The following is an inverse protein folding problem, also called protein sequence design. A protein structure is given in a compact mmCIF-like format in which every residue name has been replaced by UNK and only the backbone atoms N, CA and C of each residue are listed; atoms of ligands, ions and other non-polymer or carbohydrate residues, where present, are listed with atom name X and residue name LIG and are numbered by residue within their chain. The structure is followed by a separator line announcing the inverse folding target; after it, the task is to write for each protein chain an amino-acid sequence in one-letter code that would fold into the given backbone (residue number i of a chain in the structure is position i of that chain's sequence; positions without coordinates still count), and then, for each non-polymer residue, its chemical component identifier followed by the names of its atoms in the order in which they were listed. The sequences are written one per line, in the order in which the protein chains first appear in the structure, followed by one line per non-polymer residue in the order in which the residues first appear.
data_IF_117155712240
#
_entry.id   IF_117155712240
#
_cell.length_a   1.000
_cell.length_b   1.000
_cell.length_c   1.000
_cell.angle_alpha   90.00
_cell.angle_beta   90.00
_cell.angle_gamma   90.00
#
_symmetry.space_group_name_H-M   'P 1'
#
loop_
_entity.id
_entity.type
_entity.pdbx_description
1 polymer ?
#
# COMPACT_ATOMS: atom_id res chain seq x y z
N UNK A 1 34.46 -45.31 21.41
CA UNK A 1 33.10 -44.87 21.58
C UNK A 1 33.10 -43.61 20.65
N UNK A 2 32.06 -43.54 19.75
CA UNK A 2 32.00 -42.37 19.17
C UNK A 2 30.75 -41.47 19.29
N UNK A 3 31.09 -40.56 19.71
CA UNK A 3 30.52 -39.13 19.03
C UNK A 3 28.93 -38.85 18.96
N UNK A 4 28.08 -38.44 20.20
CA UNK A 4 26.85 -37.81 20.36
C UNK A 4 26.28 -37.08 19.30
N UNK A 5 25.68 -37.30 18.14
CA UNK A 5 25.00 -36.56 17.38
C UNK A 5 23.84 -35.69 17.45
N UNK A 6 24.37 -34.49 17.87
CA UNK A 6 23.37 -33.26 18.63
C UNK A 6 22.73 -33.01 16.81
N UNK A 7 21.29 -33.38 16.80
CA UNK A 7 20.85 -33.37 15.67
C UNK A 7 19.92 -32.26 15.75
N UNK A 8 20.54 -31.04 15.53
CA UNK A 8 20.47 -29.67 15.77
C UNK A 8 19.08 -29.78 14.35
N UNK A 9 17.76 -30.13 14.50
CA UNK A 9 16.54 -29.94 14.20
C UNK A 9 16.35 -28.22 13.56
N UNK A 10 17.12 -28.11 11.97
CA UNK A 10 16.65 -26.97 11.45
C UNK A 10 15.76 -26.65 11.38
N UNK A 11 14.93 -25.18 12.37
CA UNK A 11 13.77 -25.08 12.16
C UNK A 11 13.62 -23.99 10.88
N UNK A 12 12.88 -24.88 9.70
CA UNK A 12 12.37 -24.20 8.59
C UNK A 12 11.67 -23.33 8.99
N UNK A 13 11.90 -22.16 9.77
CA UNK A 13 10.66 -20.99 9.67
C UNK A 13 10.65 -20.68 7.93
N UNK A 14 9.36 -21.08 7.86
CA UNK A 14 8.52 -20.49 6.51
C UNK A 14 8.26 -19.07 7.10
N UNK A 15 9.02 -18.40 7.10
CA UNK A 15 8.59 -16.59 6.64
C UNK A 15 7.63 -16.71 5.67
N UNK A 16 6.46 -16.69 6.05
CA UNK A 16 5.45 -15.92 5.17
C UNK A 16 6.01 -14.93 4.88
N UNK A 17 6.74 -14.24 3.36
CA UNK A 17 6.71 -13.35 3.02
C UNK A 17 5.70 -12.22 3.39
N UNK A 18 4.80 -11.40 4.08
CA UNK A 18 4.28 -10.55 4.42
C UNK A 18 4.43 -9.40 3.30
N UNK A 19 4.11 -9.38 2.56
CA UNK A 19 4.20 -7.94 1.27
C UNK A 19 3.39 -6.70 2.64
N UNK A 20 4.16 -5.86 2.69
CA UNK A 20 3.41 -4.75 3.57
C UNK A 20 2.69 -4.31 2.39
N UNK A 21 1.03 -3.41 2.68
CA UNK A 21 0.25 -2.70 2.16
C UNK A 21 0.88 -0.88 1.59
N UNK A 22 0.71 -0.71 0.94
CA UNK A 22 0.95 0.85 0.42
C UNK A 22 0.38 1.95 0.93
N UNK A 23 0.66 2.51 2.15
CA UNK A 23 -0.11 3.14 2.71
C UNK A 23 0.12 4.53 2.02
N UNK A 24 -0.57 5.17 1.78
CA UNK A 24 -0.79 6.59 1.59
C UNK A 24 -0.65 7.59 2.75
N UNK A 25 0.00 8.67 2.33
CA UNK A 25 0.94 9.41 3.56
C UNK A 25 0.56 11.12 3.63
N UNK A 26 -0.09 11.17 2.21
CA UNK A 26 -0.61 12.69 1.87
C UNK A 26 -1.75 12.60 1.46
N UNK A 27 -2.95 13.87 1.69
CA UNK A 27 -4.04 13.91 0.70
C UNK A 27 -3.86 15.20 -0.55
N UNK A 28 -2.93 15.59 -0.83
CA UNK A 28 -2.65 16.26 -1.65
C UNK A 28 -2.54 15.06 -3.55
N UNK A 29 -3.08 15.73 -4.28
CA UNK A 29 -2.99 14.66 -5.27
C UNK A 29 -1.49 15.23 -6.57
N UNK A 30 -0.44 14.93 -6.73
CA UNK A 30 0.53 15.05 -6.82
C UNK A 30 1.50 14.05 -7.40
N UNK A 31 2.37 14.02 -7.94
CA UNK A 31 3.30 13.13 -8.52
C UNK A 31 4.70 13.77 -8.53
N UNK A 32 5.43 13.90 -7.49
CA UNK A 32 6.55 14.54 -6.89
C UNK A 32 7.47 13.75 -6.15
N UNK A 33 8.87 13.40 -7.03
CA UNK A 33 10.03 13.22 -6.19
C UNK A 33 10.24 13.65 -5.01
N UNK A 34 9.38 13.22 -3.77
CA UNK A 34 10.18 13.40 -2.27
C UNK A 34 9.85 12.10 -1.67
N UNK A 35 9.35 12.23 -0.28
CA UNK A 35 9.47 10.60 0.47
C UNK A 35 8.12 10.80 1.28
N UNK A 36 6.99 11.02 0.30
CA UNK A 36 5.63 11.30 0.87
C UNK A 36 4.92 10.65 -0.09
N UNK A 37 3.99 9.39 0.46
CA UNK A 37 3.08 8.55 -1.08
C UNK A 37 1.62 9.39 -1.40
N UNK A 38 1.42 9.97 -2.15
CA UNK A 38 -0.06 10.32 -2.54
C UNK A 38 -0.62 9.00 -3.26
N UNK A 39 -1.90 9.51 -3.15
CA UNK A 39 -2.69 8.35 -4.01
C UNK A 39 -2.54 7.88 -5.13
N UNK A 40 -2.06 9.29 -5.91
CA UNK A 40 -1.65 9.41 -7.75
C UNK A 40 -0.43 8.17 -7.75
N UNK A 41 0.48 8.40 -7.09
CA UNK A 41 1.65 7.74 -7.13
C UNK A 41 1.46 6.61 -6.83
N UNK A 42 0.82 6.13 -5.67
CA UNK A 42 0.30 4.54 -5.67
C UNK A 42 0.07 3.64 -6.29
N UNK A 43 -1.25 4.40 -7.38
CA UNK A 43 -1.56 4.01 -8.40
C UNK A 43 -0.92 3.99 -9.54
N UNK A 44 -0.37 4.92 -9.73
CA UNK A 44 1.22 4.81 -10.69
C UNK A 44 2.01 3.59 -10.56
N UNK A 45 2.66 3.49 -9.17
CA UNK A 45 3.56 2.55 -8.54
C UNK A 45 2.97 0.77 -9.16
N UNK A 46 1.74 0.91 -9.01
CA UNK A 46 1.33 -0.54 -8.53
C UNK A 46 0.78 -0.84 -10.32
N UNK A 47 0.71 0.40 -11.27
CA UNK A 47 0.51 -0.02 -12.71
C UNK A 47 1.74 -0.06 -13.70
N UNK A 48 2.79 -0.15 -12.98
CA UNK A 48 4.05 -0.16 -13.33
C UNK A 48 5.07 -0.45 -12.68
N UNK A 49 4.72 -1.49 -11.67
CA UNK A 49 5.60 -1.91 -10.76
C UNK A 49 6.78 -3.46 -11.98
N UNK A 50 5.79 -3.93 -12.63
CA UNK A 50 6.81 -4.48 -13.50
C UNK A 50 7.86 -4.20 -13.73
N UNK A 51 8.03 -3.14 -14.06
CA UNK A 51 9.90 -2.01 -14.26
C UNK A 51 10.18 -2.47 -13.64
N UNK A 52 11.48 -2.42 -14.12
CA UNK A 52 13.05 -2.18 -13.07
C UNK A 52 13.07 -1.10 -11.96
N UNK A 53 12.22 0.13 -12.87
CA UNK A 53 12.61 1.29 -12.21
C UNK A 53 11.82 1.44 -11.18
N UNK A 54 10.72 0.73 -11.45
CA UNK A 54 9.55 0.73 -9.63
C UNK A 54 9.98 -0.10 -8.09
N UNK A 55 11.10 -0.91 -9.12
CA UNK A 55 11.72 -2.04 -8.15
C UNK A 55 11.99 -1.72 -6.50
N UNK A 56 12.32 -0.53 -6.21
CA UNK A 56 12.96 0.47 -5.09
C UNK A 56 11.85 1.33 -4.65
N UNK A 57 10.39 0.99 -5.24
CA UNK A 57 9.42 1.97 -4.79
C UNK A 57 9.14 3.36 -5.78
N UNK A 58 7.60 4.05 -5.49
CA UNK A 58 8.06 5.32 -6.37
C UNK A 58 7.78 6.32 -5.89
N UNK A 59 8.46 7.42 -5.89
CA UNK A 59 8.17 8.78 -4.69
C UNK A 59 7.90 8.64 -3.32
N UNK A 60 8.27 7.56 -2.56
CA UNK A 60 7.87 7.01 -1.53
C UNK A 60 6.45 6.14 -1.28
N UNK A 61 6.15 5.69 -2.17
CA UNK A 61 5.02 4.50 -2.42
C UNK A 61 6.31 3.34 -2.78
N UNK A 62 5.78 2.29 -2.02
CA UNK A 62 5.82 1.25 -1.70
C UNK A 62 6.94 0.55 -2.39
N UNK A 63 7.58 -0.78 -2.98
CA UNK A 63 8.90 -1.34 -3.04
C UNK A 63 8.26 -2.90 -4.40
N UNK A 64 8.92 -3.43 -4.57
CA UNK A 64 9.28 -5.04 -5.60
C UNK A 64 8.54 -5.61 -4.22
N UNK A 65 8.32 -5.12 -3.16
CA UNK A 65 7.94 -6.70 -2.10
C UNK A 65 6.44 -5.81 -1.77
N UNK A 66 5.99 -4.84 -1.93
CA UNK A 66 4.46 -4.16 -1.46
C UNK A 66 3.97 -5.08 -2.17
N UNK A 67 2.66 -5.44 -1.18
CA UNK A 67 1.23 -5.57 -1.78
C UNK A 67 0.69 -5.61 -2.46
N UNK A 68 -0.58 -5.48 -3.88
CA UNK A 68 -1.28 -4.70 -4.35
C UNK A 68 -2.50 -3.86 -3.22
N UNK A 69 -2.48 -3.82 -2.43
CA UNK A 69 -3.60 -2.91 -1.25
C UNK A 69 -2.87 -1.53 -1.14
N UNK A 70 -3.58 -0.71 -1.15
CA UNK A 70 -3.17 0.77 -1.45
C UNK A 70 -4.22 1.09 0.19
N UNK A 71 -3.83 1.87 1.16
CA UNK A 71 -4.33 1.80 2.62
C UNK A 71 -4.70 3.64 2.45
N UNK A 72 -5.89 3.97 2.32
CA UNK A 72 -6.45 5.45 3.08
C UNK A 72 -6.13 5.44 4.05
N UNK A 73 -5.85 6.80 4.38
CA UNK A 73 -6.38 7.62 5.65
C UNK A 73 -8.05 7.09 6.17
N UNK A 74 -8.56 7.26 7.47
CA UNK A 74 -10.04 6.95 7.76
C UNK A 74 -10.23 8.37 7.56
N UNK A 75 -11.33 8.71 7.16
CA UNK A 75 -12.15 9.94 7.63
C UNK A 75 -11.46 11.21 7.11
N UNK A 76 -10.96 10.67 5.33
CA UNK A 76 -10.55 11.93 5.30
C UNK A 76 -10.94 11.62 3.58
N UNK A 77 -10.77 13.10 2.60
CA UNK A 77 -11.26 13.61 1.70
C UNK A 77 -10.28 13.30 0.71
N UNK A 78 -10.26 12.65 -0.61
CA UNK A 78 -9.44 12.82 -1.47
C UNK A 78 -9.50 13.31 -2.14
N UNK A 79 -8.88 14.89 -2.58
CA UNK A 79 -9.17 16.05 -3.97
C UNK A 79 -8.09 15.28 -5.19
N UNK A 80 -9.03 15.25 -6.41
CA UNK A 80 -8.20 14.70 -7.10
C UNK A 80 -8.09 16.10 -8.17
N UNK A 81 -7.45 16.48 -8.71
CA UNK A 81 -6.84 17.41 -9.69
C UNK A 81 -7.03 16.76 -10.85
N UNK A 82 -7.16 15.59 -11.86
CA UNK A 82 -7.18 14.79 -12.45
C UNK A 82 -7.27 13.49 -12.53
N UNK A 83 -7.98 12.76 -13.18
CA UNK A 83 -8.62 11.38 -13.28
C UNK A 83 -7.57 10.40 -13.07
N UNK A 84 -7.65 9.55 -12.19
CA UNK A 84 -6.90 8.15 -12.00
C UNK A 84 -7.24 7.05 -12.96
N UNK A 85 -6.10 6.44 -13.48
CA UNK A 85 -6.11 5.86 -14.58
C UNK A 85 -5.39 4.46 -13.58
N UNK A 86 -6.64 3.34 -13.64
CA UNK A 86 -5.71 1.59 -13.00
C UNK A 86 -6.08 0.63 -14.08
N UNK A 87 -4.25 0.43 -14.70
CA UNK A 87 -4.15 -0.28 -15.47
C UNK A 87 -3.82 -1.49 -14.71
N UNK A 88 -3.50 -1.80 -13.64
CA UNK A 88 -3.27 -3.10 -12.87
C UNK A 88 -4.04 -3.68 -12.00
N UNK A 89 -4.90 -4.82 -11.73
CA UNK A 89 -5.15 -5.31 -10.44
C UNK A 89 -4.96 -4.74 -9.06
N UNK A 90 -6.03 -3.86 -8.70
CA UNK A 90 -5.21 -3.24 -7.11
C UNK A 90 -6.40 -3.53 -6.05
N UNK A 91 -6.23 -3.61 -4.58
CA UNK A 91 -6.97 -3.19 -4.03
C UNK A 91 -7.20 -1.79 -3.45
N UNK A 92 -8.21 -0.95 -3.38
CA UNK A 92 -7.90 0.37 -2.23
C UNK A 92 -8.65 0.39 -1.12
N UNK A 93 -8.04 0.69 0.34
CA UNK A 93 -8.65 0.20 1.29
C UNK A 93 -8.75 1.83 1.97
N UNK A 94 -9.22 1.76 2.98
CA UNK A 94 -9.43 2.69 4.30
C UNK A 94 -9.08 1.82 5.29
N UNK A 95 -7.87 2.43 6.07
CA UNK A 95 -7.44 1.82 7.14
C UNK A 95 -8.51 1.58 8.50
N UNK A 96 -7.94 0.37 8.96
CA UNK A 96 -9.00 -0.20 9.82
C UNK A 96 -8.99 0.54 11.32
N UNK A 97 -10.21 0.84 11.89
CA UNK A 97 -10.09 1.01 12.96
C UNK A 97 -9.07 0.60 14.33
N UNK A 98 -8.40 1.30 14.84
CA UNK A 98 -7.82 0.82 16.11
C UNK A 98 -8.09 0.95 17.19
N UNK A 99 -9.31 1.44 17.41
CA UNK A 99 -10.18 2.23 18.07
C UNK A 99 -11.25 0.96 18.84
N UNK A 100 -11.53 0.34 19.91
CA UNK A 100 -11.82 -0.67 20.39
C UNK A 100 -13.05 -0.45 20.46
N UNK A 101 -13.70 1.04 20.29
CA UNK A 101 -14.96 1.46 20.65
C UNK A 101 -15.70 2.60 19.65
N UNK A 102 -14.77 2.22 18.42
CA UNK A 102 -15.51 2.49 17.33
C UNK A 102 -16.36 1.72 16.70
N UNK A 103 -17.68 2.66 16.76
CA UNK A 103 -18.63 1.44 15.90
C UNK A 103 -19.13 2.01 14.76
N UNK A 104 -17.93 2.82 13.86
CA UNK A 104 -17.96 2.78 12.47
C UNK A 104 -17.11 1.34 11.83
N UNK A 105 -17.06 0.82 12.38
CA UNK A 105 -16.79 -0.54 12.52
C UNK A 105 -16.86 -1.13 10.92
N UNK A 106 -17.87 -0.22 9.96
CA UNK A 106 -18.17 -1.54 8.94
C UNK A 106 -18.48 -0.94 7.34
N UNK A 107 -18.33 0.86 8.21
CA UNK A 107 -18.85 1.82 6.94
C UNK A 107 -18.14 3.44 6.62
N UNK A 108 -16.99 3.14 6.97
CA UNK A 108 -16.64 4.66 6.32
C UNK A 108 -16.42 4.71 5.16
N UNK A 109 -16.81 5.16 4.78
CA UNK A 109 -17.32 5.79 3.12
C UNK A 109 -16.00 6.36 2.31
N UNK A 110 -15.57 5.57 1.13
CA UNK A 110 -14.46 6.19 0.58
C UNK A 110 -14.81 7.20 -0.07
N UNK A 111 -14.39 8.21 0.32
CA UNK A 111 -14.89 9.49 -0.17
C UNK A 111 -13.86 9.99 -1.48
N UNK A 112 -13.56 9.97 -2.85
CA UNK A 112 -12.65 10.18 -3.74
C UNK A 112 -13.43 11.05 -4.49
N UNK A 113 -13.31 12.17 -4.80
CA UNK A 113 -14.28 13.70 -5.55
C UNK A 113 -13.24 13.70 -7.01
N UNK A 114 -13.77 13.31 -7.70
CA UNK A 114 -12.85 13.86 -9.00
C UNK A 114 -13.90 14.84 -9.72
N UNK A 115 -12.75 15.97 -9.99
CA UNK A 115 -12.95 17.49 -10.57
C UNK A 115 -13.34 16.96 -12.08
N UNK A 116 -14.29 17.06 -12.72
CA UNK A 116 -14.24 17.63 -14.08
C UNK A 116 -14.21 18.87 -14.43
N UNK A 117 -13.38 19.31 -14.67
CA UNK A 117 -13.34 20.74 -15.76
C UNK A 117 -13.97 20.73 -17.15
N UNK A 118 -15.44 21.39 -16.99
CA UNK A 118 -15.95 22.32 -18.41
C UNK A 118 -15.65 23.13 -18.98
#
# INVERSE_FOLDING_TARGET
MLKRTLACALFAITGHAYSADILVTTLVDEDKNDSVCSLREAILFLNNRTEDQYKNGYNGCGDESSSSTIILKRDQEYKLNSQLEIKAPMTIATAASTDFNDQRLCCTNLSVKAFSAI
#
